data_IF_827281114530
#
_entry.id   IF_827281114530
#
_cell.length_a   1.000
_cell.length_b   1.000
_cell.length_c   1.000
_cell.angle_alpha   90.00
_cell.angle_beta   90.00
_cell.angle_gamma   90.00
#
_symmetry.space_group_name_H-M   'P 1'
#
loop_
_entity.id
_entity.type
_entity.pdbx_description
1 polymer ?
#
# COMPACT_ATOMS: atom_id res chain seq x y z
N UNK A 1 -8.88 2.94 14.48
CA UNK A 1 -7.01 3.34 14.05
C UNK A 1 -6.72 1.69 13.28
N UNK A 2 -7.04 0.78 13.15
CA UNK A 2 -6.74 -0.42 13.35
C UNK A 2 -7.35 -1.23 11.85
N UNK A 3 -8.33 -0.99 12.14
CA UNK A 3 -9.30 -1.67 10.83
C UNK A 3 -8.93 -0.54 9.63
N UNK A 4 -8.66 0.68 9.29
CA UNK A 4 -8.24 2.01 8.53
C UNK A 4 -6.68 1.49 7.98
N UNK A 5 -5.91 0.60 9.43
CA UNK A 5 -4.77 0.46 8.42
C UNK A 5 -4.52 -1.22 7.53
N UNK A 6 -5.80 -2.04 8.39
CA UNK A 6 -5.76 -2.95 6.97
C UNK A 6 -6.44 -3.02 5.81
N UNK A 7 -7.61 -1.67 5.86
CA UNK A 7 -8.04 -1.13 4.78
C UNK A 7 -6.97 -0.72 3.87
N UNK A 8 -5.77 -0.26 4.24
CA UNK A 8 -5.03 0.86 3.55
C UNK A 8 -3.92 0.18 2.94
N UNK A 9 -3.22 -0.93 3.62
CA UNK A 9 -2.17 -1.66 3.41
C UNK A 9 -1.46 -1.95 2.29
N UNK A 10 -2.72 -1.76 1.22
CA UNK A 10 -2.66 -2.19 -0.20
C UNK A 10 -0.85 -1.87 -0.51
N UNK A 11 -0.67 -0.66 -0.49
CA UNK A 11 0.25 -0.14 -1.15
C UNK A 11 1.20 0.82 -0.04
N UNK A 12 2.57 -0.07 0.18
CA UNK A 12 3.62 0.41 0.96
C UNK A 12 4.98 0.83 -0.18
N UNK A 13 5.65 2.08 0.64
CA UNK A 13 7.11 2.16 0.60
C UNK A 13 7.98 1.56 0.78
N UNK A 14 8.61 0.49 -0.34
CA UNK A 14 9.90 -0.01 -0.46
C UNK A 14 11.20 0.45 0.61
N UNK A 15 11.25 2.18 0.42
CA UNK A 15 12.74 2.76 0.86
C UNK A 15 12.03 2.50 2.56
N UNK A 16 10.66 3.09 2.88
CA UNK A 16 10.62 3.39 4.29
C UNK A 16 10.51 2.26 4.42
N UNK A 17 10.07 0.81 3.97
CA UNK A 17 10.29 -0.67 4.89
C UNK A 17 11.84 -1.04 5.09
N UNK A 18 12.30 -1.10 4.12
CA UNK A 18 13.89 -0.96 4.27
C UNK A 18 14.52 -0.66 5.01
N UNK A 19 14.19 0.76 5.24
CA UNK A 19 15.14 1.90 6.43
C UNK A 19 14.49 1.59 7.85
N UNK A 20 13.31 1.04 7.52
CA UNK A 20 12.51 0.97 9.02
C UNK A 20 13.03 -0.55 9.71
N UNK A 21 13.21 -1.60 9.18
CA UNK A 21 13.68 -2.94 9.31
C UNK A 21 14.84 -3.31 9.46
N UNK A 22 15.44 -4.42 10.14
CA UNK A 22 16.77 -5.38 9.49
C UNK A 22 17.05 -5.94 8.79
N UNK A 23 16.17 -5.44 7.56
CA UNK A 23 16.56 -5.95 6.44
C UNK A 23 17.99 -5.33 5.52
N UNK A 24 18.10 -4.55 6.49
CA UNK A 24 19.39 -3.50 5.97
C UNK A 24 20.13 -3.51 7.70
N UNK A 25 21.28 -3.82 7.63
CA UNK A 25 21.98 -3.76 8.92
C UNK A 25 22.32 -1.80 9.35
N UNK A 26 21.83 -2.06 10.32
CA UNK A 26 22.47 -0.24 11.27
C UNK A 26 23.28 -0.72 11.75
N UNK A 27 24.56 0.62 11.46
CA UNK A 27 25.69 0.47 12.33
C UNK A 27 25.40 0.86 13.53
N UNK A 28 26.44 0.65 14.54
CA UNK A 28 26.16 1.14 15.98
C UNK A 28 26.39 2.38 16.23
N UNK A 29 27.28 2.64 15.44
CA UNK A 29 27.28 4.53 15.88
C UNK A 29 26.09 5.27 14.97
N UNK A 30 25.34 4.82 13.83
CA UNK A 30 24.08 5.50 13.70
C UNK A 30 22.87 5.40 14.25
N UNK A 31 22.95 4.51 15.43
CA UNK A 31 21.24 4.01 16.78
C UNK A 31 20.93 5.12 17.18
N UNK A 32 21.71 6.22 17.38
CA UNK A 32 21.56 7.54 17.88
C UNK A 32 21.32 8.53 17.11
N UNK A 33 21.28 8.63 15.68
CA UNK A 33 20.91 9.76 14.44
C UNK A 33 19.57 9.36 14.07
N UNK A 34 18.83 10.45 14.13
CA UNK A 34 17.61 10.63 13.47
C UNK A 34 17.39 10.49 11.95
N UNK A 35 18.60 10.51 11.02
CA UNK A 35 19.05 9.84 9.42
C UNK A 35 20.49 9.35 9.92
N UNK A 36 20.62 8.17 8.61
CA UNK A 36 22.19 7.69 8.53
C UNK A 36 22.25 7.84 7.29
N UNK A 37 22.92 8.77 6.69
CA UNK A 37 23.35 8.65 4.86
C UNK A 37 23.52 7.43 4.56
N UNK A 38 24.52 6.73 4.95
CA UNK A 38 24.72 5.59 4.13
C UNK A 38 23.67 4.29 4.57
N UNK A 39 22.94 4.39 5.55
CA UNK A 39 21.51 3.40 4.82
C UNK A 39 20.91 3.92 4.29
N UNK A 40 20.75 4.94 4.30
CA UNK A 40 19.97 6.04 3.00
C UNK A 40 20.31 5.39 1.54
N UNK A 41 21.82 5.29 0.95
CA UNK A 41 22.72 4.82 0.18
C UNK A 41 22.43 3.58 -0.19
N UNK A 42 22.29 3.00 0.83
CA UNK A 42 21.96 1.23 0.96
C UNK A 42 20.84 0.89 0.82
N UNK A 43 20.08 1.68 1.25
CA UNK A 43 18.34 1.65 0.23
C UNK A 43 17.89 1.83 -0.82
N UNK A 44 18.18 2.90 -1.48
CA UNK A 44 18.34 3.35 -2.55
C UNK A 44 18.74 2.22 -3.74
N UNK A 45 20.25 1.84 -3.23
CA UNK A 45 21.20 0.65 -4.11
C UNK A 45 20.29 -0.44 -4.00
N UNK A 46 19.59 -0.98 -2.42
CA UNK A 46 18.71 -1.77 -2.43
C UNK A 46 17.63 -1.92 -3.86
N UNK A 47 16.44 -0.85 -3.95
CA UNK A 47 15.71 -0.93 -4.71
C UNK A 47 16.13 -0.69 -6.21
N UNK A 48 17.55 0.12 -6.50
CA UNK A 48 18.22 -0.05 -7.92
C UNK A 48 18.08 -1.83 -8.34
N UNK A 49 18.38 -2.18 -7.41
CA UNK A 49 18.57 -3.86 -7.70
C UNK A 49 17.84 -4.71 -7.68
N UNK A 50 16.35 -4.36 -7.43
CA UNK A 50 14.93 -4.42 -7.04
C UNK A 50 14.61 -4.27 -8.52
N UNK A 51 14.46 -3.27 -8.83
CA UNK A 51 14.38 -2.82 -10.48
C UNK A 51 15.07 -3.68 -11.41
N UNK A 52 16.11 -3.91 -11.27
CA UNK A 52 17.17 -4.80 -12.46
C UNK A 52 16.68 -5.87 -12.08
N UNK A 53 16.59 -6.34 -11.36
CA UNK A 53 15.78 -8.38 -11.29
C UNK A 53 14.57 -8.25 -11.47
N UNK A 54 13.60 -7.79 -11.34
CA UNK A 54 12.02 -7.33 -11.94
C UNK A 54 11.36 -6.80 -13.18
N UNK A 55 12.47 -5.71 -13.30
CA UNK A 55 12.17 -5.12 -14.71
C UNK A 55 13.74 -4.83 -15.53
N UNK A 56 14.25 -5.61 -15.80
CA UNK A 56 15.48 -5.36 -16.50
C UNK A 56 15.58 -4.62 -18.06
N UNK A 57 16.61 -3.89 -17.97
CA UNK A 57 16.53 -3.09 -18.82
C UNK A 57 17.19 -3.77 -20.54
N UNK A 58 16.52 -3.50 -21.45
CA UNK A 58 17.40 -3.63 -23.17
C UNK A 58 18.90 -4.02 -23.07
N UNK A 59 19.29 -2.88 -23.06
CA UNK A 59 20.85 -2.25 -22.24
C UNK A 59 21.26 -2.90 -21.14
N UNK A 60 21.99 -4.11 -20.89
CA UNK A 60 22.07 -5.01 -19.72
C UNK A 60 23.57 -3.93 -19.04
N UNK A 61 24.12 -3.23 -20.22
CA UNK A 61 25.25 -2.62 -19.11
C UNK A 61 25.25 -1.06 -19.09
N UNK A 62 23.84 -0.79 -19.35
CA UNK A 62 23.57 0.56 -18.59
C UNK A 62 22.93 0.20 -17.26
N UNK A 63 22.60 -0.43 -17.12
CA UNK A 63 21.86 -1.13 -15.78
C UNK A 63 20.67 0.53 -14.96
N UNK A 64 20.18 -0.65 -14.11
CA UNK A 64 19.05 0.51 -12.92
C UNK A 64 19.73 1.72 -12.36
N UNK A 65 20.82 0.95 -11.96
CA UNK A 65 22.24 1.94 -11.08
C UNK A 65 22.36 3.50 -11.77
N UNK A 66 22.57 3.71 -13.17
CA UNK A 66 22.87 4.25 -13.30
C UNK A 66 21.98 5.53 -14.41
N UNK A 67 20.91 5.13 -14.27
CA UNK A 67 20.07 6.15 -15.13
C UNK A 67 19.42 7.14 -14.58
N UNK A 68 19.52 8.42 -15.25
CA UNK A 68 19.35 9.55 -15.58
C UNK A 68 18.20 10.40 -15.48
N UNK A 69 17.03 9.67 -16.04
CA UNK A 69 15.69 10.01 -15.92
C UNK A 69 15.00 9.28 -16.82
N UNK A 70 13.37 9.85 -17.09
CA UNK A 70 12.87 9.04 -17.88
C UNK A 70 11.68 9.92 -18.66
N UNK A 71 11.20 9.23 -19.79
CA UNK A 71 10.27 9.66 -20.84
C UNK A 71 9.46 8.87 -21.31
N UNK A 72 8.17 9.10 -21.51
CA UNK A 72 6.95 8.46 -22.35
C UNK A 72 6.89 8.48 -24.03
N UNK A 73 7.48 8.32 -24.94
CA UNK A 73 7.51 8.28 -26.17
C UNK A 73 6.44 6.98 -26.92
N UNK A 74 5.49 7.46 -27.62
CA UNK A 74 4.67 6.72 -28.31
C UNK A 74 4.25 5.28 -27.51
N UNK A 75 3.53 5.43 -25.96
CA UNK A 75 2.99 4.40 -25.11
C UNK A 75 4.05 4.00 -24.61
N UNK A 76 5.53 3.93 -25.22
CA UNK A 76 6.56 3.28 -24.28
C UNK A 76 7.89 4.00 -23.31
N UNK A 77 7.87 3.28 -22.62
CA UNK A 77 8.89 4.30 -21.38
C UNK A 77 9.85 4.11 -22.08
N UNK A 78 11.01 5.31 -22.09
CA UNK A 78 12.41 5.28 -22.39
C UNK A 78 12.95 5.74 -21.34
N UNK A 79 14.01 5.00 -21.08
CA UNK A 79 15.18 5.28 -19.55
C UNK A 79 16.12 5.59 -20.35
N UNK A 80 16.38 6.90 -19.71
CA UNK A 80 17.68 7.71 -20.19
C UNK A 80 18.89 7.68 -19.22
N UNK A 81 20.00 7.62 -19.62
CA UNK A 81 21.59 7.67 -19.32
C UNK A 81 22.36 9.07 -19.87
N UNK A 82 22.51 10.19 -19.87
CA UNK A 82 22.95 10.97 -20.28
C UNK A 82 21.94 11.50 -21.06
N UNK A 83 23.35 10.96 -22.54
CA UNK A 83 22.67 10.73 -24.20
C UNK A 83 21.98 9.49 -24.55
N UNK A 84 22.26 8.37 -23.79
CA UNK A 84 21.93 7.09 -24.44
C UNK A 84 20.49 6.90 -23.74
N UNK A 85 19.64 5.94 -24.68
CA UNK A 85 18.11 5.55 -23.88
C UNK A 85 18.45 3.94 -24.47
N UNK A 86 17.33 3.56 -23.60
CA UNK A 86 16.65 2.52 -23.35
C UNK A 86 15.49 2.08 -23.04
N UNK A 87 15.16 0.67 -23.02
CA UNK A 87 13.27 0.30 -22.97
C UNK A 87 14.33 -1.02 -21.84
N UNK A 88 12.99 -1.15 -20.83
CA UNK A 88 12.73 -2.11 -20.77
C UNK A 88 12.86 -3.33 -21.52
N UNK A 89 13.59 -4.80 -21.52
CA UNK A 89 13.68 -6.29 -22.24
C UNK A 89 12.06 -5.97 -22.47
N UNK A 90 11.22 -6.45 -21.20
CA UNK A 90 9.77 -6.55 -21.42
C UNK A 90 9.10 -5.47 -21.37
N UNK A 91 8.67 -4.62 -22.54
CA UNK A 91 7.79 -3.92 -22.99
C UNK A 91 6.53 -3.90 -22.39
N UNK A 92 6.25 -5.07 -22.48
CA UNK A 92 4.69 -5.27 -21.70
C UNK A 92 4.36 -5.21 -20.16
N UNK A 93 5.73 -4.78 -19.42
CA UNK A 93 5.76 -4.54 -17.88
C UNK A 93 5.39 -2.65 -17.48
N UNK A 94 5.39 -2.24 -18.86
CA UNK A 94 4.98 -0.66 -19.08
C UNK A 94 3.72 -0.37 -18.63
N UNK A 95 3.17 -0.20 -17.86
CA UNK A 95 1.70 0.16 -18.21
C UNK A 95 0.88 1.38 -17.61
N UNK A 96 1.47 2.47 -17.54
CA UNK A 96 1.31 3.81 -17.39
C UNK A 96 2.63 5.03 -16.75
N UNK A 97 1.94 5.72 -16.65
CA UNK A 97 2.46 6.88 -15.58
C UNK A 97 1.77 8.08 -14.98
N UNK A 98 2.20 8.73 -13.94
CA UNK A 98 1.77 9.95 -13.54
C UNK A 98 2.69 11.19 -14.17
N UNK A 99 1.99 12.50 -14.41
CA UNK A 99 2.65 14.00 -15.37
C UNK A 99 2.99 14.14 -16.59
N UNK A 100 4.00 14.45 -16.60
CA UNK A 100 4.29 14.70 -18.55
C UNK A 100 5.14 13.93 -18.85
N UNK A 101 4.39 13.60 -20.05
CA UNK A 101 5.37 12.14 -21.08
C UNK A 101 6.55 12.55 -21.16
N UNK A 102 6.86 13.88 -21.16
CA UNK A 102 8.92 14.03 -21.18
C UNK A 102 9.12 14.59 -19.67
N UNK A 103 8.26 14.56 -18.88
CA UNK A 103 8.94 14.94 -17.05
C UNK A 103 8.23 13.88 -16.59
N UNK A 104 7.81 12.56 -16.25
CA UNK A 104 6.97 12.04 -15.48
C UNK A 104 7.34 11.83 -13.87
N UNK A 105 5.82 12.03 -13.05
CA UNK A 105 6.19 12.19 -11.82
C UNK A 105 6.34 10.75 -11.00
N UNK A 106 5.60 10.03 -11.95
CA UNK A 106 5.76 8.73 -11.19
C UNK A 106 6.06 7.64 -12.60
N UNK A 107 6.22 6.30 -12.81
CA UNK A 107 6.23 5.34 -13.64
C UNK A 107 5.58 4.16 -12.90
N UNK A 108 4.83 3.70 -13.54
CA UNK A 108 3.96 2.30 -13.25
C UNK A 108 4.38 1.18 -13.96
N UNK A 109 4.74 0.30 -13.40
CA UNK A 109 5.21 -0.81 -13.73
C UNK A 109 4.45 -2.13 -13.22
N UNK A 110 4.17 -3.34 -13.48
CA UNK A 110 3.78 -4.47 -13.63
C UNK A 110 4.11 -5.81 -13.94
N UNK A 111 4.71 -6.52 -12.69
CA UNK A 111 5.07 -8.08 -12.89
C UNK A 111 4.25 -9.20 -12.26
N UNK A 112 3.85 -10.55 -12.77
CA UNK A 112 3.21 -11.22 -11.90
C UNK A 112 1.34 -10.72 -11.37
N UNK A 113 1.03 -9.91 -12.39
CA UNK A 113 0.29 -9.27 -11.68
C UNK A 113 -0.46 -8.22 -10.73
N UNK A 114 1.11 -7.44 -10.23
CA UNK A 114 1.04 -7.12 -9.52
C UNK A 114 1.99 -5.83 -9.87
N UNK A 115 1.81 -4.65 -8.72
CA UNK A 115 2.32 -3.41 -9.77
C UNK A 115 3.46 -2.59 -8.56
N UNK A 116 3.92 -1.91 -9.19
CA UNK A 116 4.69 -1.38 -8.37
C UNK A 116 4.66 0.31 -8.82
N UNK A 117 5.06 1.37 -8.62
CA UNK A 117 5.40 2.79 -8.75
C UNK A 117 6.59 3.40 -8.69
N UNK A 118 6.92 3.82 -9.44
CA UNK A 118 8.41 4.74 -8.80
C UNK A 118 8.43 6.18 -9.26
N UNK A 119 8.44 6.45 -7.85
CA UNK A 119 7.79 7.63 -7.57
C UNK A 119 9.24 8.79 -7.80
N UNK A 120 9.19 10.01 -8.79
CA UNK A 120 9.67 10.51 -9.38
C UNK A 120 9.63 12.38 -8.56
N UNK A 121 10.56 12.46 -7.92
CA UNK A 121 10.22 14.10 -7.13
C UNK A 121 11.24 14.79 -6.87
N UNK A 122 11.92 15.53 -7.50
CA UNK A 122 13.35 16.11 -7.33
C UNK A 122 13.30 16.82 -6.35
N UNK A 123 12.31 17.50 -5.35
CA UNK A 123 12.43 17.82 -4.00
C UNK A 123 12.22 17.49 -2.48
N UNK A 124 11.92 15.26 -2.91
CA UNK A 124 12.08 15.22 -1.88
C UNK A 124 13.66 14.79 -1.30
N UNK A 125 13.42 14.89 -0.05
CA UNK A 125 15.13 14.00 0.46
C UNK A 125 15.39 13.33 0.12
N UNK A 126 15.11 12.19 -0.09
CA UNK A 126 15.52 10.77 -0.63
C UNK A 126 15.76 10.49 -2.06
N UNK A 127 15.83 11.65 -2.38
CA UNK A 127 15.71 11.83 -4.19
C UNK A 127 17.31 12.82 -4.70
N UNK A 128 17.45 13.70 -3.00
CA UNK A 128 18.69 14.53 -3.65
C UNK A 128 20.03 13.39 -4.11
N UNK A 129 20.35 12.70 -3.73
CA UNK A 129 21.51 11.81 -4.33
C UNK A 129 21.25 10.86 -5.59
N UNK A 130 19.91 10.81 -5.61
CA UNK A 130 19.31 9.94 -7.00
C UNK A 130 19.63 10.45 -8.06
N UNK A 131 20.45 10.29 -9.66
CA UNK A 131 20.42 10.77 -10.53
C UNK A 131 19.01 11.06 -11.06
N UNK A 132 18.21 10.03 -11.32
CA UNK A 132 17.09 10.06 -11.98
C UNK A 132 15.84 10.62 -11.21
N UNK A 133 16.77 11.39 -9.97
CA UNK A 133 15.27 11.81 -8.62
C UNK A 133 14.18 10.52 -8.11
N UNK A 134 14.83 9.48 -8.49
CA UNK A 134 13.43 8.42 -7.69
C UNK A 134 13.56 8.69 -5.97
N UNK A 135 12.29 8.97 -5.75
CA UNK A 135 12.24 9.46 -4.15
C UNK A 135 11.84 8.36 -3.59
N UNK A 136 10.78 7.16 -4.21
CA UNK A 136 10.84 6.07 -3.45
C UNK A 136 10.40 4.86 -4.60
N UNK A 137 10.00 3.60 -4.39
CA UNK A 137 9.65 2.64 -4.82
C UNK A 137 8.36 2.49 -4.11
N UNK A 138 6.75 2.76 -4.46
CA UNK A 138 5.81 1.94 -3.99
C UNK A 138 5.36 0.62 -4.43
N UNK A 139 4.98 -0.22 -3.79
CA UNK A 139 4.82 -1.42 -4.17
C UNK A 139 3.14 -2.09 -3.89
N UNK A 140 2.41 -2.46 -4.52
CA UNK A 140 1.53 -3.40 -4.29
C UNK A 140 2.13 -4.73 -3.11
N UNK A 141 1.80 -4.40 -2.05
CA UNK A 141 2.63 -5.19 -0.89
C UNK A 141 1.16 -6.34 -0.69
N UNK A 142 0.17 -5.86 -0.13
CA UNK A 142 -1.09 -6.52 0.73
C UNK A 142 -2.25 -5.93 -0.20
N UNK A 143 -2.54 -7.38 -1.24
CA UNK A 143 -3.63 -7.57 -2.38
C UNK A 143 -5.03 -7.82 -1.83
N UNK A 144 -4.90 -8.71 -0.41
CA UNK A 144 -6.11 -8.85 0.58
C UNK A 144 -5.51 -7.93 2.29
N UNK A 145 -5.79 -8.38 2.61
CA UNK A 145 -6.04 -8.21 4.11
C UNK A 145 -6.90 -8.64 5.09
N UNK A 146 -6.93 -9.21 6.29
CA UNK A 146 -7.88 -9.71 7.39
C UNK A 146 -8.08 -8.29 8.22
N UNK A 147 -9.65 -7.93 8.55
CA UNK A 147 -9.83 -7.42 9.54
C UNK A 147 -10.17 -8.55 10.36
N UNK A 148 -10.14 -8.17 11.96
CA UNK A 148 -10.41 -9.82 12.42
C UNK A 148 -10.90 -9.09 13.44
N UNK A 149 -12.28 -9.78 14.25
CA UNK A 149 -13.24 -10.05 15.23
C UNK A 149 -12.74 -10.79 16.51
N UNK A 150 -11.41 -11.40 16.39
CA UNK A 150 -10.77 -12.01 17.39
C UNK A 150 -9.66 -11.54 18.16
N UNK A 151 -8.54 -12.48 17.76
CA UNK A 151 -7.04 -12.27 18.96
C UNK A 151 -6.80 -10.91 18.01
N UNK A 152 -6.57 -9.98 17.33
CA UNK A 152 -6.08 -8.90 17.44
C UNK A 152 -6.99 -7.89 17.60
N UNK A 153 -7.81 -8.35 18.29
CA UNK A 153 -8.74 -7.07 19.08
C UNK A 153 -9.14 -7.69 20.51
N UNK A 154 -8.75 -6.87 21.54
CA UNK A 154 -9.40 -7.33 22.91
C UNK A 154 -10.95 -6.74 23.10
N UNK A 155 -11.90 -7.96 22.00
CA UNK A 155 -13.20 -7.65 22.59
C UNK A 155 -13.81 -8.97 23.25
N UNK A 156 -13.56 -8.00 24.80
CA UNK A 156 -13.99 -9.29 25.90
C UNK A 156 -15.83 -8.97 26.34
N UNK A 157 -16.24 -8.05 25.90
CA UNK A 157 -17.34 -8.01 26.25
C UNK A 157 -18.36 -7.74 25.07
N UNK A 158 -20.04 -7.23 25.17
CA UNK A 158 -20.97 -6.46 24.24
C UNK A 158 -20.27 -5.22 23.55
N UNK A 159 -20.05 -4.36 24.36
CA UNK A 159 -19.70 -3.06 24.07
C UNK A 159 -18.32 -2.71 22.81
N UNK A 160 -17.33 -3.78 23.69
CA UNK A 160 -16.16 -4.08 22.61
C UNK A 160 -16.46 -4.39 20.87
N UNK A 161 -17.59 -5.65 21.59
CA UNK A 161 -17.82 -6.09 20.13
C UNK A 161 -18.62 -4.65 18.73
N UNK A 162 -19.62 -4.06 19.75
CA UNK A 162 -19.84 -2.99 19.25
C UNK A 162 -19.04 -2.31 18.15
N UNK A 163 -17.89 -2.19 18.81
CA UNK A 163 -16.84 -1.41 18.34
C UNK A 163 -16.42 -1.97 17.57
N UNK A 164 -16.16 -3.30 17.74
CA UNK A 164 -15.42 -4.11 16.29
C UNK A 164 -16.86 -4.22 15.09
N UNK A 165 -17.75 -4.20 15.47
CA UNK A 165 -18.71 -3.86 14.49
C UNK A 165 -19.23 -2.53 13.91
N UNK A 166 -18.93 -1.56 14.63
CA UNK A 166 -18.86 -0.02 13.68
C UNK A 166 -17.81 -0.13 13.02
N UNK A 167 -16.42 -0.55 13.15
CA UNK A 167 -15.61 -0.25 12.44
C UNK A 167 -15.52 -0.92 11.28
N UNK A 168 -16.66 -2.38 12.05
CA UNK A 168 -16.50 -2.82 10.09
C UNK A 168 -17.40 -2.47 9.15
N UNK A 169 -18.67 -1.61 9.78
CA UNK A 169 -19.88 -1.31 9.20
C UNK A 169 -19.28 0.12 8.45
N UNK A 170 -18.37 1.11 9.17
CA UNK A 170 -17.66 1.86 8.49
C UNK A 170 -17.32 1.77 7.51
N UNK A 171 -16.17 0.72 7.67
CA UNK A 171 -15.49 0.53 5.96
C UNK A 171 -16.27 0.09 4.95
N UNK A 172 -17.48 -0.73 5.45
CA UNK A 172 -18.06 -1.37 4.39
C UNK A 172 -19.16 -0.14 3.57
N UNK A 173 -19.29 0.84 4.62
CA UNK A 173 -19.76 2.65 4.34
C UNK A 173 -18.80 3.12 3.21
N UNK A 174 -18.31 2.82 3.64
CA UNK A 174 -16.74 3.86 3.13
C UNK A 174 -16.44 4.72 4.07
N UNK A 175 -17.37 5.42 5.38
CA UNK A 175 -17.39 6.71 6.14
C UNK A 175 -16.46 6.69 7.37
N UNK A 176 -15.67 5.43 7.16
CA UNK A 176 -14.86 5.16 8.67
C UNK A 176 -13.60 6.54 8.75
N UNK A 177 -13.64 7.43 9.28
CA UNK A 177 -12.42 7.76 10.59
C UNK A 177 -11.62 7.69 11.77
N UNK A 178 -10.42 7.92 11.83
CA UNK A 178 -9.97 8.54 13.06
C UNK A 178 -8.94 9.83 12.51
N UNK A 179 -9.24 10.31 13.73
CA UNK A 179 -8.47 11.42 14.52
C UNK A 179 -6.91 11.06 15.10
N UNK A 180 -5.66 11.25 15.11
CA UNK A 180 -4.55 11.14 15.74
C UNK A 180 -4.10 12.58 16.34
N UNK A 181 -3.43 12.75 16.78
CA UNK A 181 -2.19 13.74 17.20
C UNK A 181 -0.88 13.24 16.67
N UNK A 182 -0.10 13.83 16.40
CA UNK A 182 1.29 13.80 16.05
C UNK A 182 2.23 15.18 16.08
N UNK A 183 2.99 15.73 16.89
CA UNK A 183 3.85 16.41 16.70
C UNK A 183 3.09 17.66 16.76
N UNK A 184 2.54 18.01 17.79
CA UNK A 184 0.93 18.94 18.16
C UNK A 184 0.10 19.22 16.85
N UNK A 185 0.16 18.41 15.97
CA UNK A 185 -0.94 18.58 14.80
C UNK A 185 -2.09 17.76 14.91
N UNK A 186 -3.08 17.51 14.41
CA UNK A 186 -4.39 16.41 14.35
C UNK A 186 -4.50 16.17 12.93
N UNK A 187 -4.10 14.62 13.06
CA UNK A 187 -4.13 14.19 11.41
C UNK A 187 -5.38 13.50 11.38
N UNK A 188 -6.17 13.49 10.37
CA UNK A 188 -7.63 12.39 9.90
C UNK A 188 -6.71 11.54 8.56
N UNK A 189 -7.22 10.16 9.23
CA UNK A 189 -6.91 8.86 8.67
C UNK A 189 -8.70 8.33 8.12
N UNK A 190 -8.58 8.26 6.57
CA UNK A 190 -9.92 8.13 6.21
C UNK A 190 -8.96 6.25 5.37
N UNK A 191 -10.45 6.37 4.53
CA UNK A 191 -10.01 5.35 3.47
C UNK A 191 -9.08 5.73 1.89
N UNK A 192 -7.91 5.49 1.63
CA UNK A 192 -6.97 5.36 0.78
C UNK A 192 -7.98 5.61 -0.76
N UNK A 193 -8.19 7.02 -1.65
CA UNK A 193 -8.32 6.47 -2.66
C UNK A 193 -7.48 5.84 -3.63
N UNK A 194 -8.11 5.68 -4.78
CA UNK A 194 -8.23 4.73 -5.91
C UNK A 194 -6.74 5.09 -6.02
N UNK A 195 -5.69 4.89 -7.13
CA UNK A 195 -4.49 5.54 -7.21
C UNK A 195 -4.79 5.50 -9.23
N UNK A 196 -4.54 6.66 -9.49
CA UNK A 196 -5.02 7.68 -10.98
C UNK A 196 -4.09 7.76 -11.85
N UNK A 197 -3.89 7.61 -12.63
CA UNK A 197 -2.76 6.89 -13.84
C UNK A 197 -3.39 7.25 -15.35
N UNK A 198 -2.36 7.87 -16.27
CA UNK A 198 -2.27 7.64 -17.84
C UNK A 198 -2.02 6.53 -18.43
N UNK A 199 -2.74 5.70 -18.88
CA UNK A 199 -1.89 4.46 -19.41
C UNK A 199 -1.33 4.39 -20.84
N UNK A 200 -0.53 3.61 -21.00
CA UNK A 200 0.63 3.61 -21.97
C UNK A 200 -0.29 3.90 -23.63
N UNK A 201 -1.67 3.75 -23.17
CA UNK A 201 -2.69 4.20 -24.67
C UNK A 201 -2.93 5.61 -24.68
N UNK A 202 -2.46 6.25 -23.86
CA UNK A 202 -3.02 7.74 -23.22
C UNK A 202 -4.38 8.15 -22.78
N UNK A 203 -5.24 6.54 -21.92
CA UNK A 203 -6.32 6.49 -21.28
C UNK A 203 -5.73 6.42 -19.82
N UNK A 204 -7.52 6.79 -19.37
CA UNK A 204 -7.03 7.18 -17.68
C UNK A 204 -7.14 5.51 -17.60
N UNK A 205 -6.20 5.49 -16.12
CA UNK A 205 -5.95 4.20 -15.64
C UNK A 205 -6.13 4.53 -14.05
N UNK A 206 -6.76 3.19 -13.49
CA UNK A 206 -6.94 3.37 -12.02
C UNK A 206 -7.07 2.03 -11.62
N UNK A 207 -6.23 2.08 -10.52
CA UNK A 207 -5.83 0.78 -9.55
C UNK A 207 -5.85 1.28 -7.93
N UNK A 208 -6.91 -0.12 -7.42
CA UNK A 208 -7.46 0.01 -6.40
C UNK A 208 -5.62 0.61 -5.22
N UNK A 209 -7.24 1.47 -4.38
CA UNK A 209 -6.25 2.32 -3.37
C UNK A 209 -5.87 1.73 -1.98
N UNK A 210 -7.22 0.28 -2.14
CA UNK A 210 -7.21 -0.31 -0.81
C UNK A 210 -6.80 -2.14 -1.13
N UNK A 211 -6.57 -2.40 -0.10
CA UNK A 211 -6.55 -4.12 0.10
C UNK A 211 -8.15 -4.37 0.39
N UNK A 212 -8.25 -6.07 -0.92
CA UNK A 212 -9.59 -6.39 -0.53
C UNK A 212 -9.55 -7.34 1.16
N UNK A 213 -10.89 -6.62 1.62
CA UNK A 213 -10.78 -7.04 3.13
C UNK A 213 -11.35 -8.48 3.04
N UNK A 214 -10.64 -9.40 4.02
CA UNK A 214 -11.69 -10.83 4.80
C UNK A 214 -12.02 -9.89 5.80
N UNK A 215 -12.91 -10.69 6.83
CA UNK A 215 -13.56 -10.43 8.16
C UNK A 215 -12.78 -11.94 8.83
N UNK A 216 -12.50 -11.87 9.82
CA UNK A 216 -12.46 -13.15 10.62
C UNK A 216 -13.45 -12.95 11.58
N UNK A 217 -14.47 -14.10 11.76
CA UNK A 217 -15.03 -14.23 13.32
C UNK A 217 -14.55 -14.65 14.01
N UNK A 218 -14.82 -15.18 15.20
CA UNK A 218 -14.71 -15.51 16.67
C UNK A 218 -14.54 -17.12 16.30
N UNK A 219 -14.10 -18.42 16.80
CA UNK A 219 -14.07 -20.06 16.49
C UNK A 219 -15.69 -19.80 17.28
N UNK A 220 -15.88 -21.23 17.25
CA UNK A 220 -16.89 -22.09 18.24
C UNK A 220 -17.49 -22.01 19.34
N UNK A 221 -16.26 -21.96 20.30
CA UNK A 221 -16.75 -22.23 21.73
C UNK A 221 -16.88 -20.85 21.90
N UNK A 222 -16.45 -19.92 21.68
CA UNK A 222 -17.31 -18.35 22.23
C UNK A 222 -18.29 -18.21 22.47
N UNK A 223 -18.77 -17.82 23.62
CA UNK A 223 -20.34 -16.97 23.85
C UNK A 223 -19.79 -15.76 23.98
N UNK A 224 -21.29 -14.70 23.70
CA UNK A 224 -21.28 -13.25 24.27
C UNK A 224 -22.66 -13.39 24.60
N UNK A 225 -22.83 -12.44 26.04
CA UNK A 225 -23.77 -12.09 26.63
C UNK A 225 -24.48 -10.55 25.95
N UNK A 226 -24.23 -10.33 25.01
CA UNK A 226 -25.11 -9.46 23.70
C UNK A 226 -26.38 -9.75 23.41
N UNK A 227 -26.45 -10.89 23.21
CA UNK A 227 -28.15 -11.85 22.89
C UNK A 227 -27.69 -13.04 23.95
N UNK A 228 -29.20 -13.16 24.44
CA UNK A 228 -29.41 -14.29 25.26
C UNK A 228 -30.14 -14.94 24.14
N UNK A 229 -30.59 -16.74 24.29
CA UNK A 229 -31.43 -17.36 23.92
C UNK A 229 -32.14 -17.63 24.70
N UNK A 230 -33.36 -17.95 24.13
CA UNK A 230 -34.84 -18.38 25.38
C UNK A 230 -34.70 -19.17 26.50
N UNK A 231 -34.03 -19.98 26.30
CA UNK A 231 -32.85 -20.44 27.82
C UNK A 231 -32.13 -20.32 28.84
N UNK A 232 -32.16 -18.49 28.54
CA UNK A 232 -31.08 -17.72 29.20
C UNK A 232 -29.04 -17.94 28.73
N UNK A 233 -28.95 -18.76 27.97
CA UNK A 233 -27.52 -19.37 27.87
C UNK A 233 -27.53 -18.14 26.98
N UNK A 234 -26.12 -17.58 26.67
CA UNK A 234 -25.45 -16.71 25.35
C UNK A 234 -25.83 -17.48 24.13
N UNK A 235 -25.75 -16.58 23.55
CA UNK A 235 -25.18 -16.92 21.59
C UNK A 235 -24.04 -17.45 21.57
N UNK A 236 -23.88 -17.91 20.86
CA UNK A 236 -22.27 -18.42 19.80
C UNK A 236 -21.83 -17.52 19.39
N UNK A 237 -20.82 -16.70 19.73
CA UNK A 237 -20.33 -15.34 19.39
C UNK A 237 -19.90 -15.57 17.69
N UNK A 238 -19.48 -16.79 16.94
CA UNK A 238 -18.83 -16.76 16.01
C UNK A 238 -20.06 -16.76 14.87
N UNK A 239 -21.39 -17.15 15.45
CA UNK A 239 -22.41 -16.81 14.74
C UNK A 239 -23.34 -15.84 14.77
N UNK A 240 -22.88 -14.81 15.74
CA UNK A 240 -23.29 -13.46 16.23
C UNK A 240 -22.76 -12.69 15.00
N UNK A 241 -21.09 -12.94 15.07
CA UNK A 241 -20.07 -12.31 14.24
C UNK A 241 -20.78 -12.21 12.49
N UNK A 242 -21.07 -13.51 12.18
CA UNK A 242 -21.32 -13.83 11.07
C UNK A 242 -22.51 -13.07 10.38
N UNK A 243 -23.20 -12.73 11.15
CA UNK A 243 -25.11 -12.39 11.02
C UNK A 243 -24.28 -10.64 10.76
N UNK A 244 -23.86 -10.34 11.74
CA UNK A 244 -23.82 -8.83 11.82
C UNK A 244 -22.72 -8.71 10.89
N UNK A 245 -21.27 -9.00 10.47
CA UNK A 245 -20.24 -8.28 9.64
C UNK A 245 -21.14 -8.84 8.33
N UNK A 246 -21.72 -10.31 7.73
CA UNK A 246 -22.49 -10.29 6.62
C UNK A 246 -23.63 -8.60 6.05
N UNK A 247 -24.26 -8.75 7.18
CA UNK A 247 -25.43 -7.33 7.28
C UNK A 247 -24.62 -6.43 6.64
N UNK A 248 -23.66 -5.89 7.34
CA UNK A 248 -23.13 -4.59 7.06
C UNK A 248 -22.22 -4.58 5.66
N UNK A 249 -21.67 -6.08 5.32
CA UNK A 249 -21.24 -6.13 4.11
C UNK A 249 -22.09 -5.52 2.91
N UNK A 250 -23.47 -5.82 3.07
CA UNK A 250 -24.89 -5.24 2.06
C UNK A 250 -24.15 -3.83 1.47
N UNK A 251 -23.61 -2.89 2.36
CA UNK A 251 -23.67 -1.41 2.49
C UNK A 251 -22.45 -1.53 0.80
N UNK A 252 -21.43 -2.59 1.13
CA UNK A 252 -20.44 -2.72 -0.24
C UNK A 252 -20.86 -2.89 -1.26
N UNK A 253 -21.70 -4.14 -0.96
CA UNK A 253 -22.43 -4.80 -2.10
C UNK A 253 -23.15 -3.51 -3.44
N UNK A 254 -24.17 -2.91 -1.93
CA UNK A 254 -25.01 -1.96 -3.11
C UNK A 254 -24.48 -0.98 -3.44
N UNK A 255 -23.45 -0.57 -3.22
CA UNK A 255 -22.54 0.80 -3.60
C UNK A 255 -21.55 0.30 -4.08
N UNK A 256 -21.49 -0.76 -5.18
CA UNK A 256 -20.34 -1.33 -5.97
C UNK A 256 -19.19 -0.73 -5.62
N UNK A 257 -18.96 -1.26 -3.99
CA UNK A 257 -17.35 -1.97 -3.39
C UNK A 257 -16.77 -0.21 -3.66
N UNK A 258 -17.15 -0.06 -2.54
CA UNK A 258 -16.10 1.27 -1.82
C UNK A 258 -14.90 0.75 -1.40
N UNK A 259 -14.71 -0.23 -0.55
CA UNK A 259 -13.89 -1.02 0.07
C UNK A 259 -13.06 -2.15 -1.18
N UNK A 260 -13.48 -1.89 -2.46
CA UNK A 260 -12.40 -3.10 -2.82
C UNK A 260 -11.74 -2.08 -4.13
#
# INVERSE_FOLDING_TARGET
RYALNAANARWMSLYDSLYGTDVIEQSEDSASQRYDPLRGEMVIKYGRNFLERYFPLENIIMGWANITGFKIENGSLIICKDSQETKLKDKSKFIGHRGEANNPSAIILKNNNLHIEIIIDPNAFSAQQDPAKISDIIVEAAVSTICDNEDSVAAVDADDKVICYRNWLGLMKGDLKSTFEKNGKTYERKLNPDRSYISKDGKGLKLHGRSLLLIRNVGHLMTNSAILLKDGSEIPEGIMDAFITSAACLHDIKKKGNSR
#
